data_IF_994143739245
#
_entry.id   IF_994143739245
#
_cell.length_a   1.000
_cell.length_b   1.000
_cell.length_c   1.000
_cell.angle_alpha   90.00
_cell.angle_beta   90.00
_cell.angle_gamma   90.00
#
_symmetry.space_group_name_H-M   'P 1'
#
loop_
_entity.id
_entity.type
_entity.pdbx_description
1 polymer ?
#
# COMPACT_ATOMS: atom_id res chain seq x y z
N UNK A 1 -25.51 0.22 -0.21
CA UNK A 1 -24.14 0.49 -0.20
C UNK A 1 -23.73 -0.91 0.43
N UNK A 2 -22.98 -1.92 -0.19
CA UNK A 2 -22.81 -2.75 -0.02
C UNK A 2 -21.26 -2.75 1.07
N UNK A 3 -21.57 -3.83 2.30
CA UNK A 3 -20.57 -3.70 3.35
C UNK A 3 -20.15 -4.96 3.30
N UNK A 4 -18.81 -4.87 3.78
CA UNK A 4 -17.51 -6.12 4.36
C UNK A 4 -17.67 -6.04 5.50
N UNK A 5 -18.16 -7.68 5.52
CA UNK A 5 -18.72 -7.44 7.24
C UNK A 5 -17.80 -7.63 8.26
N UNK A 6 -16.04 -7.80 7.98
CA UNK A 6 -15.16 -8.29 8.36
C UNK A 6 -14.66 -6.67 8.22
N UNK A 7 -14.44 -5.98 7.07
CA UNK A 7 -13.71 -4.85 7.44
C UNK A 7 -14.89 -3.67 6.85
N UNK A 8 -15.71 -3.10 7.72
CA UNK A 8 -16.42 -2.32 7.81
C UNK A 8 -16.30 -0.79 7.02
N UNK A 9 -15.25 -0.62 7.57
CA UNK A 9 -14.74 0.71 6.49
C UNK A 9 -13.88 0.84 5.43
N UNK A 10 -14.09 -0.51 4.41
CA UNK A 10 -13.88 -0.87 2.84
C UNK A 10 -15.24 0.30 2.12
N UNK A 11 -15.01 0.71 1.32
CA UNK A 11 -15.65 1.27 0.01
C UNK A 11 -15.56 0.01 -0.88
N UNK A 12 -16.52 -1.08 -0.98
CA UNK A 12 -16.58 -2.30 -1.76
C UNK A 12 -16.67 -1.92 -3.15
N UNK A 13 -17.46 -0.77 -3.12
CA UNK A 13 -17.32 -0.77 -5.15
C UNK A 13 -15.85 -0.06 -5.64
N UNK A 14 -15.20 1.02 -4.28
CA UNK A 14 -13.76 1.27 -5.27
C UNK A 14 -13.03 0.25 -4.88
N UNK A 15 -12.65 -0.57 -4.28
CA UNK A 15 -12.31 -1.95 -4.52
C UNK A 15 -12.27 -2.53 -5.60
N UNK A 16 -13.30 -2.87 -5.95
CA UNK A 16 -13.60 -3.61 -7.08
C UNK A 16 -13.34 -3.22 -8.12
N UNK A 17 -13.29 -1.95 -8.50
CA UNK A 17 -12.75 -0.70 -9.71
C UNK A 17 -11.56 -0.76 -9.47
N UNK A 18 -10.46 -0.53 -8.62
CA UNK A 18 -9.27 -0.97 -8.31
C UNK A 18 -8.74 -2.27 -8.66
N UNK A 19 -9.58 -3.41 -7.96
CA UNK A 19 -9.01 -4.08 -8.84
C UNK A 19 -9.34 -4.96 -10.27
N UNK A 20 -10.28 -4.29 -11.08
CA UNK A 20 -10.37 -4.53 -12.32
C UNK A 20 -9.42 -3.39 -12.83
N UNK A 21 -8.80 -2.33 -12.80
CA UNK A 21 -7.73 -1.66 -13.46
C UNK A 21 -6.22 -2.21 -12.94
N UNK A 22 -5.87 -2.93 -11.21
CA UNK A 22 -4.86 -3.42 -11.16
C UNK A 22 -4.63 -5.19 -12.70
N UNK A 23 -6.22 -6.04 -12.92
CA UNK A 23 -6.16 -6.67 -13.68
C UNK A 23 -5.77 -6.12 -15.09
N UNK A 24 -6.04 -5.29 -15.00
CA UNK A 24 -5.66 -4.39 -16.57
C UNK A 24 -4.90 -4.50 -16.71
N UNK A 25 -3.45 -3.96 -15.92
CA UNK A 25 -2.20 -3.71 -16.19
C UNK A 25 -1.20 -4.42 -17.05
N UNK A 26 -0.88 -4.76 -17.84
CA UNK A 26 0.13 -5.52 -18.90
C UNK A 26 1.56 -5.57 -18.24
N UNK A 27 1.87 -6.72 -18.45
CA UNK A 27 3.44 -5.90 -18.46
C UNK A 27 4.83 -5.42 -18.94
N UNK A 28 3.96 -4.86 -19.99
CA UNK A 28 4.44 -3.44 -20.19
C UNK A 28 4.43 -2.25 -19.87
N UNK A 29 3.35 -2.28 -19.00
CA UNK A 29 2.82 -0.93 -18.57
C UNK A 29 3.88 -1.37 -17.13
N UNK A 30 4.77 -2.42 -16.63
CA UNK A 30 4.76 -2.91 -15.31
C UNK A 30 6.34 -2.99 -15.24
N UNK A 31 6.67 -2.70 -16.62
CA UNK A 31 8.31 -3.08 -16.94
C UNK A 31 9.12 -1.74 -17.64
N UNK A 32 8.72 -0.86 -17.13
CA UNK A 32 9.17 0.50 -17.10
C UNK A 32 10.26 1.05 -16.16
N UNK A 33 10.53 1.90 -16.68
CA UNK A 33 11.00 2.64 -15.53
C UNK A 33 10.49 3.15 -14.30
N UNK A 34 11.02 3.12 -12.93
CA UNK A 34 10.18 2.93 -11.70
C UNK A 34 8.78 3.58 -11.75
N UNK A 35 9.44 5.43 -12.12
CA UNK A 35 8.55 6.79 -11.84
C UNK A 35 6.99 6.86 -12.95
N UNK A 36 7.54 5.74 -14.05
CA UNK A 36 6.58 5.20 -15.09
C UNK A 36 5.27 4.37 -14.74
N UNK A 37 5.82 2.65 -14.06
CA UNK A 37 5.52 1.75 -12.84
C UNK A 37 4.48 2.38 -12.06
N UNK A 38 5.26 3.35 -11.37
CA UNK A 38 4.61 3.85 -9.78
C UNK A 38 3.59 4.82 -10.29
N UNK A 39 3.59 5.49 -11.23
CA UNK A 39 2.10 6.01 -11.49
C UNK A 39 1.71 5.21 -12.10
N UNK A 40 1.21 4.55 -12.82
CA UNK A 40 0.52 3.74 -13.21
C UNK A 40 -0.12 2.61 -12.07
N UNK A 41 0.53 2.52 -11.38
CA UNK A 41 0.32 1.56 -10.16
C UNK A 41 -0.92 2.55 -8.98
N UNK A 42 -0.43 3.59 -8.64
CA UNK A 42 -1.38 4.90 -8.43
C UNK A 42 -2.35 5.42 -9.18
N UNK A 43 -2.72 5.06 -10.58
CA UNK A 43 -3.67 4.77 -10.94
C UNK A 43 -4.50 4.09 -10.89
N UNK A 44 -4.39 3.15 -11.03
CA UNK A 44 -4.92 1.92 -10.79
C UNK A 44 -5.11 2.08 -9.66
N UNK A 45 -4.63 2.26 -8.78
CA UNK A 45 -5.05 2.34 -7.21
C UNK A 45 -6.13 3.21 -6.96
N UNK A 46 -6.62 4.64 -8.17
CA UNK A 46 -7.21 5.55 -7.61
C UNK A 46 -6.39 6.92 -7.02
N UNK A 47 -5.23 7.09 -6.96
CA UNK A 47 -4.75 8.01 -6.63
C UNK A 47 -3.66 8.94 -8.00
N UNK A 48 -4.14 10.39 -7.86
CA UNK A 48 -2.82 11.56 -8.04
C UNK A 48 -1.47 11.01 -7.57
N UNK A 49 -0.50 11.14 -8.72
CA UNK A 49 0.71 11.31 -8.48
C UNK A 49 0.70 12.64 -8.05
N UNK A 50 1.49 13.17 -6.87
CA UNK A 50 1.49 14.20 -6.29
C UNK A 50 3.22 14.29 -5.50
N UNK A 51 3.83 13.96 -6.67
CA UNK A 51 4.81 13.42 -5.77
C UNK A 51 5.71 15.15 -5.08
N UNK A 52 5.31 16.22 -5.41
CA UNK A 52 5.91 17.48 -4.57
C UNK A 52 4.70 18.18 -3.77
N UNK A 53 3.62 17.88 -3.27
CA UNK A 53 3.02 17.84 -2.48
C UNK A 53 3.45 18.24 -0.98
N UNK A 54 2.98 19.12 0.06
CA UNK A 54 3.00 19.31 1.11
C UNK A 54 2.43 18.27 2.33
N UNK A 55 3.08 17.18 3.34
CA UNK A 55 2.62 16.27 3.76
C UNK A 55 1.35 16.93 4.16
N UNK A 56 0.03 16.06 4.12
CA UNK A 56 -1.21 16.45 4.82
C UNK A 56 -2.16 16.87 3.81
N UNK A 57 -1.45 17.34 2.35
CA UNK A 57 -2.37 17.95 1.36
C UNK A 57 -2.07 16.73 0.18
N UNK A 58 -2.21 15.76 0.70
CA UNK A 58 -2.63 14.91 -0.80
C UNK A 58 -1.13 14.46 -1.31
N UNK A 59 -0.05 14.81 -0.51
CA UNK A 59 1.60 14.18 -0.69
C UNK A 59 1.48 12.34 -1.48
N UNK A 60 1.41 11.99 -2.19
CA UNK A 60 1.79 10.09 -2.61
C UNK A 60 3.45 10.24 -2.76
N UNK A 61 4.13 11.10 -3.05
CA UNK A 61 5.50 10.84 -3.32
C UNK A 61 6.74 9.72 -2.70
N UNK A 62 5.85 9.61 -1.57
CA UNK A 62 6.32 8.01 -0.92
C UNK A 62 5.41 6.84 -0.85
N UNK A 63 4.45 7.11 -1.72
CA UNK A 63 3.87 5.93 -2.23
C UNK A 63 4.42 4.82 -2.81
N UNK A 64 4.38 3.59 -2.37
CA UNK A 64 5.34 2.65 -2.80
C UNK A 64 6.81 3.03 -3.31
N UNK A 65 7.48 4.19 -2.68
CA UNK A 65 8.58 4.56 -2.95
C UNK A 65 9.89 4.25 -1.75
N UNK A 66 9.16 3.63 -0.45
CA UNK A 66 9.55 3.39 0.55
C UNK A 66 9.29 1.87 1.05
N UNK A 67 9.78 1.40 1.59
CA UNK A 67 9.58 -0.09 2.06
C UNK A 67 8.44 -0.25 3.51
N UNK A 68 7.84 0.61 3.24
CA UNK A 68 6.77 0.83 4.73
C UNK A 68 5.21 1.29 4.04
N UNK A 69 5.18 1.74 2.82
CA UNK A 69 3.70 2.21 2.41
C UNK A 69 3.59 1.53 0.99
N UNK A 70 3.27 0.49 1.08
CA UNK A 70 3.14 -0.82 -0.08
C UNK A 70 1.47 -1.59 0.15
N UNK A 71 0.68 -1.09 0.92
CA UNK A 71 -0.46 -1.23 0.64
C UNK A 71 -0.92 -0.39 0.02
N UNK A 72 -2.23 -0.63 -0.53
CA UNK A 72 -3.42 0.62 -1.42
C UNK A 72 -4.86 -0.19 -0.50
N UNK A 73 -5.33 1.18 0.17
CA UNK A 73 -6.52 0.20 0.85
C UNK A 73 -7.92 1.79 0.42
N UNK A 74 -8.86 1.13 -0.50
CA UNK A 74 -9.67 1.89 -0.62
C UNK A 74 -10.81 2.09 0.61
N UNK A 75 -11.33 3.39 1.06
CA UNK A 75 -12.58 3.72 2.50
C UNK A 75 -13.45 4.42 1.98
N UNK A 76 -14.13 4.57 3.43
CA UNK A 76 -15.56 4.80 3.10
C UNK A 76 -15.16 6.78 3.05
N UNK A 77 -15.90 7.36 2.47
CA UNK A 77 -15.52 8.86 3.04
C UNK A 77 -15.74 9.76 4.24
N UNK A 78 -16.37 9.14 5.34
CA UNK A 78 -16.71 9.08 6.54
C UNK A 78 -14.78 8.40 7.34
N UNK A 79 -15.10 7.24 7.07
CA UNK A 79 -13.87 6.60 7.20
C UNK A 79 -12.67 7.24 7.10
N UNK A 80 -12.42 8.13 6.00
CA UNK A 80 -11.22 8.47 5.59
C UNK A 80 -10.14 9.26 6.78
N UNK A 81 -11.21 10.20 7.19
CA UNK A 81 -11.34 11.16 8.27
C UNK A 81 -10.76 10.16 10.04
N UNK A 82 -11.01 9.21 10.13
CA UNK A 82 -10.28 8.64 11.31
C UNK A 82 -9.54 8.54 11.98
N UNK A 83 -8.69 8.91 13.23
CA UNK A 83 -8.01 9.01 13.91
C UNK A 83 -7.45 7.88 14.40
N UNK A 84 -6.20 7.44 14.65
CA UNK A 84 -6.13 6.41 15.52
C UNK A 84 -5.03 7.00 16.82
N UNK A 85 -5.58 6.28 18.43
CA UNK A 85 -5.36 6.78 19.43
C UNK A 85 -3.95 6.01 20.06
N UNK A 86 -3.26 5.65 19.05
CA UNK A 86 -1.84 5.55 19.40
C UNK A 86 -1.88 3.88 19.42
N UNK A 87 -2.13 3.25 18.54
CA UNK A 87 -2.61 1.85 18.65
C UNK A 87 -1.83 1.23 17.51
N UNK A 88 -1.50 2.32 16.53
CA UNK A 88 -0.55 1.79 15.71
C UNK A 88 0.79 2.02 15.48
N UNK A 89 2.05 1.02 16.50
CA UNK A 89 3.10 1.22 16.73
C UNK A 89 3.81 2.21 15.65
N UNK A 90 4.63 3.05 16.06
CA UNK A 90 5.52 3.91 14.63
C UNK A 90 4.83 4.88 14.37
N UNK A 91 3.03 5.07 14.45
CA UNK A 91 2.67 6.47 13.77
C UNK A 91 2.03 7.86 14.53
N UNK A 92 2.48 9.29 14.36
CA UNK A 92 1.96 9.95 15.27
C UNK A 92 0.30 9.68 15.81
N UNK A 93 0.32 10.09 17.01
CA UNK A 93 -1.32 9.60 17.08
C UNK A 93 -1.81 11.36 17.24
N UNK A 94 -2.91 11.29 16.16
CA UNK A 94 -3.82 12.10 15.23
C UNK A 94 -3.70 12.83 14.01
N UNK A 95 -2.95 11.52 13.36
CA UNK A 95 -2.55 11.52 12.22
C UNK A 95 -4.10 11.79 11.54
N UNK A 96 -4.15 13.47 10.88
CA UNK A 96 -5.32 13.56 10.08
C UNK A 96 -4.97 13.41 8.50
N UNK A 97 -5.40 12.35 8.02
CA UNK A 97 -4.84 12.00 6.74
C UNK A 97 -6.41 12.40 5.55
N UNK A 98 -7.31 11.83 6.07
CA UNK A 98 -8.66 12.47 5.30
C UNK A 98 -8.41 14.04 4.46
N UNK A 99 -8.23 14.60 4.89
CA UNK A 99 -8.11 16.36 3.88
C UNK A 99 -6.99 15.41 2.52
N UNK A 100 -5.78 14.71 3.33
CA UNK A 100 -5.09 14.55 2.27
C UNK A 100 -5.53 13.05 1.13
N UNK A 101 -6.45 12.15 1.64
CA UNK A 101 -6.76 10.81 1.17
C UNK A 101 -8.02 11.82 -0.18
N UNK A 102 -8.77 12.79 -0.05
CA UNK A 102 -9.73 13.81 -0.49
C UNK A 102 -8.84 14.32 -1.58
N UNK A 103 -7.83 15.21 -1.36
CA UNK A 103 -7.26 15.96 -2.19
C UNK A 103 -6.69 14.49 -3.36
N UNK A 104 -5.78 13.77 -2.46
CA UNK A 104 -5.31 13.04 -3.76
C UNK A 104 -6.14 11.81 -4.45
N UNK A 105 -7.07 11.22 -3.76
CA UNK A 105 -8.49 9.92 -4.33
C UNK A 105 -8.76 10.86 -5.84
N UNK A 106 -8.94 9.89 -7.09
CA UNK A 106 -9.59 9.69 -8.01
C UNK A 106 -10.96 9.68 -7.82
N UNK A 107 -11.85 10.53 -8.35
CA UNK A 107 -13.36 10.46 -8.26
C UNK A 107 -13.89 9.13 -8.58
N UNK A 108 -13.22 8.87 -10.01
CA UNK A 108 -14.07 7.99 -11.31
C UNK A 108 -14.14 6.20 -10.55
N UNK A 109 -13.52 5.69 -9.21
CA UNK A 109 -13.58 4.95 -8.90
C UNK A 109 -14.14 4.69 -8.05
N UNK A 110 -15.25 5.44 -7.40
CA UNK A 110 -16.16 5.48 -6.99
C UNK A 110 -16.90 6.56 -5.30
N UNK A 111 -17.54 5.72 -4.43
CA UNK A 111 -17.63 6.91 -2.91
C UNK A 111 -16.17 6.76 -2.16
N UNK A 112 -15.83 7.64 -1.51
CA UNK A 112 -14.91 7.39 -0.18
C UNK A 112 -13.55 8.06 -1.09
N UNK A 113 -12.86 7.37 -0.71
CA UNK A 113 -11.07 7.62 -1.01
C UNK A 113 -9.92 6.63 -1.31
N UNK A 114 -8.96 6.80 -1.11
CA UNK A 114 -8.05 5.94 -1.91
C UNK A 114 -6.48 6.28 -1.27
N UNK A 115 -6.11 5.14 -0.52
CA UNK A 115 -4.55 5.82 0.13
C UNK A 115 -3.36 4.83 0.31
N UNK A 116 -2.29 5.23 -0.03
CA UNK A 116 -1.13 3.66 0.41
C UNK A 116 -1.00 4.16 2.11
N UNK A 117 -0.98 3.14 2.71
CA UNK A 117 -0.88 2.89 3.78
C UNK A 117 0.03 2.16 4.38
N UNK A 118 0.38 2.02 5.48
CA UNK A 118 1.77 1.50 6.29
C UNK A 118 1.70 0.10 6.48
N UNK A 119 2.59 -1.08 6.34
CA UNK A 119 2.43 -2.19 6.15
C UNK A 119 3.15 -2.73 7.79
N UNK A 120 3.37 -1.78 9.06
CA UNK A 120 3.98 -2.21 9.96
C UNK A 120 2.87 -2.70 10.58
N UNK A 121 3.46 -4.19 11.12
CA UNK A 121 2.38 -4.81 11.73
C UNK A 121 1.31 -5.72 11.39
N UNK A 122 0.97 -5.95 9.61
CA UNK A 122 0.63 -6.89 8.60
C UNK A 122 1.22 -8.15 8.95
N UNK A 123 2.30 -8.80 9.71
CA UNK A 123 2.51 -9.60 9.85
C UNK A 123 2.00 -10.53 11.05
N UNK A 124 0.80 -9.76 11.90
CA UNK A 124 0.30 -10.28 12.93
C UNK A 124 -1.12 -11.16 12.13
N UNK A 125 -1.49 -11.73 13.46
CA UNK A 125 -3.22 -12.42 13.31
C UNK A 125 -3.69 -11.90 14.63
N UNK A 126 -4.92 -11.10 14.24
CA UNK A 126 -5.45 -10.68 13.16
C UNK A 126 -3.82 -9.03 12.59
N UNK A 127 -4.40 -8.87 11.24
CA UNK A 127 -3.15 -7.96 10.69
C UNK A 127 -3.75 -6.71 11.88
N UNK A 128 -2.14 -5.82 11.99
CA UNK A 128 -2.29 -4.97 13.32
C UNK A 128 -1.41 -3.52 12.06
N UNK A 129 -1.80 -3.46 10.98
CA UNK A 129 -1.19 -2.40 9.96
C UNK A 129 -2.47 -1.25 9.83
N UNK A 130 -2.09 -0.30 9.01
CA UNK A 130 -3.19 0.82 8.98
C UNK A 130 -4.47 0.68 8.17
N UNK A 131 -4.17 -0.08 7.31
CA UNK A 131 -5.30 -0.46 6.41
C UNK A 131 -6.49 -1.22 7.55
N UNK A 132 -6.00 -2.06 8.27
CA UNK A 132 -7.06 -2.79 9.21
C UNK A 132 -7.17 -2.31 10.72
N UNK A 133 -6.59 -1.35 11.17
CA UNK A 133 -6.83 -0.76 12.50
C UNK A 133 -7.41 0.37 11.88
N UNK A 134 -6.83 1.30 11.49
CA UNK A 134 -7.15 3.13 11.54
C UNK A 134 -8.72 3.05 10.60
N UNK A 135 -8.40 2.33 9.56
CA UNK A 135 -9.70 2.34 8.20
C UNK A 135 -10.46 1.14 8.70
N UNK A 136 -10.41 0.25 9.30
CA UNK A 136 -10.94 -1.22 9.34
C UNK A 136 -11.33 -1.62 7.70
N UNK A 137 -10.24 -1.48 6.63
CA UNK A 137 -10.54 -1.82 5.59
C UNK A 137 -9.39 -2.67 4.80
N UNK A 138 -10.07 -3.51 3.74
CA UNK A 138 -9.34 -4.38 3.34
C UNK A 138 -7.86 -3.36 2.24
N UNK A 139 -7.44 -3.92 2.10
CA UNK A 139 -6.09 -3.96 1.00
C UNK A 139 -6.81 -4.20 -0.61
N UNK A 140 -6.84 -3.33 -1.27
CA UNK A 140 -7.02 -4.16 -2.59
C UNK A 140 -5.65 -4.28 -3.29
N UNK A 141 -4.56 -3.67 -2.88
CA UNK A 141 -3.47 -4.33 -3.32
C UNK A 141 -2.12 -4.19 -2.28
N UNK A 142 -1.23 -4.80 -2.44
CA UNK A 142 -0.30 -4.67 -1.74
C UNK A 142 0.99 -4.63 -2.59
N UNK A 143 2.58 -4.27 -2.74
CA UNK A 143 3.23 -4.10 -3.76
C UNK A 143 4.63 -5.19 -2.63
N UNK A 144 4.93 -5.74 -3.56
CA UNK A 144 5.86 -7.08 -2.66
C UNK A 144 7.09 -7.30 -4.06
N UNK A 145 8.08 -7.48 -3.53
CA UNK A 145 9.45 -7.17 -4.09
C UNK A 145 9.56 -8.49 -4.17
N UNK A 146 9.80 -9.30 -5.07
CA UNK A 146 10.11 -10.97 -5.27
C UNK A 146 11.57 -11.17 -5.10
N UNK A 147 12.02 -12.15 -4.13
CA UNK A 147 13.34 -13.20 -3.92
C UNK A 147 13.30 -13.87 -5.07
N UNK A 148 14.88 -14.47 -5.60
CA UNK A 148 15.62 -13.73 -4.85
C UNK A 148 16.64 -13.00 -4.69
N UNK A 149 16.53 -12.05 -5.90
CA UNK A 149 17.31 -10.40 -6.58
C UNK A 149 16.34 -9.06 -6.25
N UNK A 150 15.00 -9.41 -5.85
CA UNK A 150 14.17 -8.63 -5.60
C UNK A 150 14.13 -7.33 -7.15
N UNK A 151 14.72 -7.93 -7.87
CA UNK A 151 14.15 -7.26 -9.52
C UNK A 151 13.12 -7.27 -9.64
N UNK A 152 11.77 -8.12 -9.70
CA UNK A 152 10.62 -7.87 -9.43
C UNK A 152 9.38 -8.05 -8.64
N UNK A 153 8.48 -7.63 -8.93
CA UNK A 153 7.40 -7.33 -7.82
C UNK A 153 5.83 -7.94 -8.26
N UNK A 154 5.07 -8.27 -6.97
CA UNK A 154 3.76 -8.61 -7.43
C UNK A 154 2.87 -7.33 -7.10
N UNK A 155 1.67 -7.89 -7.24
CA UNK A 155 0.43 -7.04 -6.45
C UNK A 155 -0.12 -8.21 -6.18
N UNK A 156 -0.68 -7.96 -4.97
CA UNK A 156 -1.37 -9.30 -4.05
C UNK A 156 -2.69 -8.36 -3.27
N UNK A 157 -3.98 -8.97 -3.24
CA UNK A 157 -4.52 -8.80 -2.24
C UNK A 157 -4.59 -9.43 -0.58
N UNK A 158 -5.05 -8.76 0.49
CA UNK A 158 -5.13 -10.19 1.44
C UNK A 158 -6.08 -10.74 1.56
N UNK A 159 -6.79 -11.20 0.40
CA UNK A 159 -8.31 -12.32 0.91
C UNK A 159 -7.29 -13.50 0.98
N UNK A 160 -7.33 -14.21 2.41
CA UNK A 160 -6.85 -15.50 2.21
C UNK A 160 -6.85 -16.54 0.81
N UNK A 161 -5.61 -16.63 0.63
CA UNK A 161 -5.32 -17.26 -0.48
C UNK A 161 -4.28 -16.49 -1.58
N UNK A 162 -4.09 -15.32 -1.23
CA UNK A 162 -2.93 -14.64 -2.10
C UNK A 162 -3.22 -14.83 -3.62
N UNK A 163 -4.33 -13.73 -4.26
CA UNK A 163 -4.67 -13.72 -5.43
C UNK A 163 -3.33 -12.93 -6.29
N UNK A 164 -2.64 -13.66 -7.10
CA UNK A 164 -1.89 -12.91 -7.97
C UNK A 164 -2.61 -11.68 -8.55
N UNK A 165 -2.73 -10.63 -8.47
CA UNK A 165 -3.57 -9.40 -9.15
C UNK A 165 -2.82 -9.11 -10.23
N UNK A 166 -1.41 -9.22 -10.68
CA UNK A 166 -0.18 -9.10 -11.85
C UNK A 166 1.43 -9.45 -11.02
N UNK A 167 1.87 -9.44 -12.47
CA UNK A 167 3.60 -10.22 -12.07
C UNK A 167 4.40 -9.74 -12.93
N UNK A 168 5.43 -9.28 -12.63
CA UNK A 168 6.70 -8.99 -13.41
C UNK A 168 7.44 -9.86 -13.62
N UNK A 169 8.25 -9.83 -14.69
CA UNK A 169 9.47 -10.48 -15.16
C UNK A 169 10.44 -9.41 -15.62
N UNK A 170 11.87 -8.84 -14.75
CA UNK A 170 12.70 -7.65 -15.49
C UNK A 170 13.24 -8.27 -16.65
N UNK A 171 13.42 -7.45 -17.36
CA UNK A 171 14.75 -7.53 -18.64
C UNK A 171 15.51 -7.06 -18.08
N UNK A 172 16.75 -7.21 -17.51
CA UNK A 172 17.86 -6.42 -16.89
C UNK A 172 18.25 -5.85 -18.05
N UNK A 173 18.92 -4.64 -18.52
CA UNK A 173 20.21 -4.07 -18.62
C UNK A 173 20.97 -2.67 -17.66
N UNK A 174 22.08 -3.57 -17.06
CA UNK A 174 23.51 -2.73 -17.28
C UNK A 174 23.48 -1.34 -17.23
N UNK A 175 24.32 -0.33 -16.29
CA UNK A 175 25.38 -0.43 -15.15
C UNK A 175 25.40 0.79 -14.39
N UNK A 176 25.38 0.67 -13.62
CA UNK A 176 26.31 1.68 -12.43
C UNK A 176 26.07 1.04 -11.10
N UNK A 177 26.72 1.14 -10.53
CA UNK A 177 26.33 0.55 -8.55
C UNK A 177 25.72 1.56 -7.50
N UNK A 178 25.02 0.92 -6.84
CA UNK A 178 24.94 0.72 -5.28
C UNK A 178 23.55 0.03 -4.92
N UNK A 179 24.13 -0.92 -4.18
CA UNK A 179 22.70 -1.71 -4.04
C UNK A 179 22.89 -0.98 -2.36
N UNK A 180 21.29 -0.04 -2.26
CA UNK A 180 20.52 0.07 -0.87
C UNK A 180 19.16 -0.79 -0.93
N UNK A 181 18.90 -2.12 -0.55
CA UNK A 181 18.23 -1.98 1.29
C UNK A 181 18.87 -2.99 1.42
N UNK A 182 19.50 -2.90 2.86
CA UNK A 182 19.49 -4.72 3.25
C UNK A 182 18.68 -4.81 4.35
N UNK A 183 17.69 -6.14 4.08
CA UNK A 183 16.54 -6.87 5.12
C UNK A 183 17.31 -6.59 5.71
N UNK A 184 17.33 -5.83 7.38
CA UNK A 184 17.41 -6.57 8.80
C UNK A 184 17.26 -7.30 9.06
N UNK A 185 16.99 -8.93 8.85
CA UNK A 185 16.17 -9.91 9.56
C UNK A 185 17.23 -9.71 10.71
N UNK A 186 16.53 -9.11 11.66
CA UNK A 186 16.85 -9.41 13.55
C UNK A 186 16.66 -10.64 13.40
N UNK A 187 17.47 -11.27 13.67
CA UNK A 187 17.69 -12.95 14.35
C UNK A 187 17.18 -12.66 15.46
N UNK A 188 16.78 -13.56 16.49
CA UNK A 188 16.17 -13.72 17.88
C UNK A 188 17.54 -14.01 18.59
N UNK A 189 17.32 -12.82 19.94
CA UNK A 189 18.65 -12.74 20.56
C UNK A 189 18.76 -13.98 21.44
N UNK A 190 19.51 -14.67 21.62
CA UNK A 190 19.76 -16.44 22.15
C UNK A 190 19.80 -15.45 23.99
N UNK A 191 19.20 -16.44 24.85
CA UNK A 191 19.22 -15.32 26.28
C UNK A 191 20.73 -15.37 26.50
N UNK A 192 20.90 -14.27 27.10
CA UNK A 192 22.43 -14.34 28.06
C UNK A 192 21.89 -14.54 29.61
N UNK A 193 23.01 -15.55 29.95
CA UNK A 193 22.96 -16.15 31.50
C UNK A 193 23.90 -15.24 32.37
N UNK A 194 24.05 -14.92 33.20
CA UNK A 194 24.20 -14.44 34.50
C UNK A 194 25.30 -12.78 33.76
N UNK A 195 25.74 -12.36 35.25
CA UNK A 195 25.77 -12.03 36.98
C UNK A 195 25.12 -11.31 37.45
#
# INVERSE_FOLDING_TARGET
MEVDQEYPGTSVERLRNIQARVKSLTPLDLSKDWEEVRRKILWAGGLKDLPSTRPGQGYTGHSFNDDNHCDLTPMLGEVAHNLHGGEIRGIAMGNRLGPGIEIASLPELGVGGSWSTCTNGCHFDPPQDVAHVQFRSRIAFKLVWAPPDFGSFVLVDDRHGANFLSAKQVAHTSTTGHPLVTCQTREPDAPTTAW
#
